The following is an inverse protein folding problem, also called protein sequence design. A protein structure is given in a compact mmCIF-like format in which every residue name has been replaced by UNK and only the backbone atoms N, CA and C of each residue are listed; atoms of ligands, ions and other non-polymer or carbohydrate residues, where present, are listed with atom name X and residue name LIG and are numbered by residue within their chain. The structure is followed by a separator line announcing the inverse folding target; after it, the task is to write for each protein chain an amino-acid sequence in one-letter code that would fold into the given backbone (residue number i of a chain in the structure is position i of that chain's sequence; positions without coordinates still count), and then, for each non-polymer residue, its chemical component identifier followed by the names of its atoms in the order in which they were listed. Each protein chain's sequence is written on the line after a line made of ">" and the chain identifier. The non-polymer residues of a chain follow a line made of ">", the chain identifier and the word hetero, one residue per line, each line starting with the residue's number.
data_IF_330236917867
#
_entry.id   IF_330236917867
#
_cell.length_a   1.000
_cell.length_b   1.000
_cell.length_c   1.000
_cell.angle_alpha   90.00
_cell.angle_beta   90.00
_cell.angle_gamma   90.00
#
_symmetry.space_group_name_H-M   'P 1'
#
loop_
_entity.id
_entity.type
_entity.pdbx_description
1 polymer ?
#
# COMPACT_ATOMS: atom_id res chain seq x y z
N UNK A 1 -8.98 12.73 28.35
CA UNK A 1 -8.81 11.40 27.52
C UNK A 1 -9.23 11.05 26.16
N UNK A 2 -8.68 11.51 25.42
CA UNK A 2 -9.47 11.86 23.56
C UNK A 2 -8.75 11.84 22.68
N UNK A 3 -7.09 11.65 22.73
CA UNK A 3 -6.15 12.25 21.57
C UNK A 3 -5.76 10.92 21.23
N UNK A 4 -5.88 9.58 21.34
CA UNK A 4 -5.22 8.39 21.59
C UNK A 4 -5.94 8.13 19.70
N UNK A 5 -7.17 8.70 19.52
CA UNK A 5 -7.97 7.73 18.08
C UNK A 5 -7.10 8.88 17.15
N UNK A 6 -7.37 10.06 17.02
CA UNK A 6 -7.13 11.09 16.27
C UNK A 6 -5.61 11.17 15.78
N UNK A 7 -4.50 10.65 16.48
CA UNK A 7 -3.13 10.74 15.89
C UNK A 7 -3.45 9.11 15.14
N UNK A 8 -4.09 8.36 15.60
CA UNK A 8 -4.11 7.12 14.97
C UNK A 8 -4.30 6.93 13.10
N UNK A 9 -5.49 8.41 13.08
CA UNK A 9 -6.36 8.85 11.84
C UNK A 9 -5.70 9.80 11.02
N UNK A 10 -4.65 10.78 11.80
CA UNK A 10 -3.63 11.14 11.04
C UNK A 10 -2.26 10.32 10.28
N UNK A 11 -1.54 9.53 11.01
CA UNK A 11 -1.12 8.33 10.88
C UNK A 11 -1.02 7.37 9.95
N UNK A 12 -2.40 7.00 9.87
CA UNK A 12 -3.03 6.25 8.54
C UNK A 12 -3.21 7.09 7.11
N UNK A 13 -3.46 8.19 7.62
CA UNK A 13 -3.74 9.22 6.39
C UNK A 13 -2.41 9.21 5.76
N UNK A 14 -1.20 9.40 6.65
CA UNK A 14 -0.12 9.72 6.04
C UNK A 14 0.50 8.68 5.49
N UNK A 15 0.61 7.33 6.08
CA UNK A 15 0.92 6.20 5.53
C UNK A 15 0.16 5.58 4.04
N UNK A 16 -1.01 6.05 3.49
CA UNK A 16 -1.61 5.90 2.85
C UNK A 16 -0.85 6.99 1.32
N UNK A 17 -0.86 7.92 1.92
CA UNK A 17 -0.14 8.75 1.16
C UNK A 17 1.56 8.65 0.65
N UNK A 18 2.37 8.28 1.65
CA UNK A 18 3.45 8.25 1.59
C UNK A 18 3.33 6.89 0.41
N UNK A 19 2.69 5.58 0.70
CA UNK A 19 2.61 4.26 -0.61
C UNK A 19 2.12 4.69 -1.41
N UNK A 20 0.98 5.77 -1.79
CA UNK A 20 0.61 6.46 -3.20
C UNK A 20 2.00 6.65 -3.63
N UNK A 21 2.80 7.84 -3.13
CA UNK A 21 3.81 8.87 -3.65
C UNK A 21 5.15 7.91 -3.81
N UNK A 22 5.04 6.72 -3.38
CA UNK A 22 6.33 5.39 -3.42
C UNK A 22 6.15 4.65 -4.70
N UNK A 23 4.73 4.80 -4.64
CA UNK A 23 3.82 3.90 -6.34
C UNK A 23 3.81 4.59 -7.11
N UNK A 24 3.78 5.92 -7.22
CA UNK A 24 3.19 6.61 -8.53
C UNK A 24 5.05 6.61 -8.89
N UNK A 25 5.92 7.36 -8.07
CA UNK A 25 7.64 7.27 -8.55
C UNK A 25 8.05 6.53 -8.85
N UNK A 26 7.50 5.19 -8.70
CA UNK A 26 7.95 3.64 -8.98
C UNK A 26 7.63 3.26 -10.46
N UNK A 27 6.75 3.60 -10.89
CA UNK A 27 5.99 3.44 -11.74
C UNK A 27 5.21 4.49 -13.19
N UNK A 28 6.01 5.58 -12.64
CA UNK A 28 5.69 7.11 -13.57
C UNK A 28 4.42 7.38 -14.00
N UNK A 29 3.53 6.85 -13.22
CA UNK A 29 2.05 7.29 -13.17
C UNK A 29 1.35 8.06 -11.90
N UNK A 30 1.24 9.06 -12.48
CA UNK A 30 0.33 10.13 -11.88
C UNK A 30 -1.06 9.57 -11.00
N UNK A 31 -1.78 8.24 -11.65
CA UNK A 31 -2.76 8.08 -11.56
C UNK A 31 -3.25 7.53 -9.76
N UNK A 32 -4.29 7.35 -9.33
CA UNK A 32 -4.60 6.78 -8.17
C UNK A 32 -5.01 7.47 -7.42
N UNK A 33 -6.00 6.74 -6.18
CA UNK A 33 -6.52 7.46 -4.97
C UNK A 33 -6.07 6.71 -3.59
N UNK A 34 -5.35 6.52 -3.07
CA UNK A 34 -4.97 5.81 -1.55
C UNK A 34 -5.88 5.71 -0.79
N UNK A 35 -6.42 4.90 0.16
CA UNK A 35 -6.93 4.62 1.39
C UNK A 35 -6.84 3.94 2.31
N UNK A 36 -6.66 3.96 3.83
CA UNK A 36 -6.50 2.77 4.70
C UNK A 36 -7.51 2.34 5.03
N UNK A 37 -7.51 0.64 5.10
CA UNK A 37 -8.49 -0.01 5.31
C UNK A 37 -7.68 -0.81 7.04
N UNK A 38 -8.41 -0.64 8.59
CA UNK A 38 -7.95 -0.94 9.38
C UNK A 38 -8.69 -2.34 9.87
N UNK A 39 -8.06 -3.51 9.81
CA UNK A 39 -8.39 -4.50 10.25
C UNK A 39 -7.88 -4.85 11.65
N UNK A 40 -8.75 -6.19 12.47
CA UNK A 40 -7.86 -6.79 13.77
C UNK A 40 -6.70 -7.32 13.39
N UNK A 41 -6.01 -7.23 12.73
CA UNK A 41 -4.53 -8.29 12.70
C UNK A 41 -3.66 -7.29 11.46
N UNK A 42 -4.46 -6.92 10.79
CA UNK A 42 -3.72 -6.21 9.88
C UNK A 42 -4.18 -4.55 9.32
N UNK A 43 -3.49 -3.81 8.57
CA UNK A 43 -3.41 -2.53 7.97
C UNK A 43 -3.30 -3.10 7.03
N UNK A 44 -4.08 -1.99 5.78
CA UNK A 44 -4.09 -2.81 4.27
C UNK A 44 -4.46 -1.11 3.97
N UNK A 45 -3.44 -0.28 2.73
CA UNK A 45 -3.14 0.47 1.85
C UNK A 45 -3.58 0.07 0.81
N UNK A 46 -5.05 0.39 0.23
CA UNK A 46 -5.36 -0.07 -1.11
C UNK A 46 -4.94 0.94 -1.95
N UNK A 47 -4.84 1.13 -3.14
CA UNK A 47 -4.18 1.98 -4.12
C UNK A 47 -5.26 1.58 -5.31
N UNK A 48 -6.54 2.30 -5.44
CA UNK A 48 -7.44 2.61 -6.50
C UNK A 48 -6.96 2.83 -7.76
N UNK A 49 -7.22 2.73 -8.88
CA UNK A 49 -6.81 3.25 -10.27
C UNK A 49 -5.49 3.14 -10.31
N UNK A 50 -4.43 2.00 -9.82
CA UNK A 50 -3.24 2.00 -9.72
C UNK A 50 -2.65 2.15 -10.77
N UNK A 51 -3.55 2.02 -12.03
CA UNK A 51 -2.79 1.46 -13.68
C UNK A 51 -2.92 2.47 -14.46
N UNK A 52 -2.66 2.96 -15.66
CA UNK A 52 -2.71 3.73 -16.67
C UNK A 52 -3.65 2.73 -17.68
N UNK A 53 -4.09 3.56 -18.61
CA UNK A 53 -5.01 2.66 -19.30
C UNK A 53 -3.82 1.65 -20.10
N UNK A 54 -2.69 2.64 -20.65
CA UNK A 54 -1.86 1.51 -21.23
C UNK A 54 -0.98 0.57 -20.69
N UNK A 55 -0.71 0.63 -19.15
CA UNK A 55 -0.54 -0.47 -18.52
C UNK A 55 -1.42 -1.55 -18.72
N UNK A 56 -3.14 -1.27 -18.46
CA UNK A 56 -3.89 -2.05 -18.74
C UNK A 56 -4.29 -2.87 -20.00
N UNK A 57 -4.29 -2.51 -21.06
CA UNK A 57 -4.01 -2.68 -22.05
C UNK A 57 -2.65 -3.82 -22.10
N UNK A 58 -1.69 -2.94 -21.63
CA UNK A 58 -0.52 -4.45 -22.19
C UNK A 58 -1.03 -5.76 -21.36
N UNK A 59 -1.48 -5.63 -20.20
CA UNK A 59 -1.71 -6.47 -19.32
C UNK A 59 -2.53 -7.74 -19.98
N UNK A 60 -3.73 -6.64 -20.32
CA UNK A 60 -4.93 -7.88 -21.22
C UNK A 60 -3.85 -8.29 -22.75
N UNK A 61 -3.22 -7.93 -23.57
CA UNK A 61 -2.31 -8.59 -24.26
C UNK A 61 -1.33 -9.42 -24.19
N UNK A 62 -1.02 -9.72 -22.59
CA UNK A 62 0.25 -9.63 -22.15
C UNK A 62 -0.08 -10.77 -20.65
N UNK A 63 -0.99 -11.61 -20.28
CA UNK A 63 -1.15 -11.93 -19.27
C UNK A 63 -0.30 -12.90 -18.15
N UNK A 64 0.64 -13.51 -19.35
CA UNK A 64 2.01 -13.70 -18.74
C UNK A 64 2.90 -13.43 -18.21
N UNK A 65 2.71 -11.66 -18.51
CA UNK A 65 4.36 -10.67 -18.28
C UNK A 65 4.04 -10.52 -16.59
N UNK A 66 5.66 -10.14 -16.51
CA UNK A 66 5.79 -10.23 -14.80
C UNK A 66 5.86 -8.84 -14.51
N UNK A 67 5.63 -8.02 -15.46
CA UNK A 67 5.43 -6.08 -15.29
C UNK A 67 4.78 -6.05 -13.77
N UNK A 68 3.25 -6.26 -13.99
CA UNK A 68 3.07 -6.37 -12.10
C UNK A 68 3.79 -6.64 -11.25
N UNK A 69 4.40 -7.73 -11.19
CA UNK A 69 5.36 -8.91 -10.15
C UNK A 69 6.58 -8.01 -9.88
N UNK A 70 7.68 -7.29 -10.59
CA UNK A 70 8.11 -5.98 -11.00
C UNK A 70 7.92 -4.78 -9.71
N UNK A 71 6.49 -4.37 -10.55
CA UNK A 71 5.82 -3.14 -9.52
C UNK A 71 5.81 -3.55 -8.08
N UNK A 72 4.95 -4.59 -7.58
CA UNK A 72 5.06 -5.38 -6.60
C UNK A 72 6.40 -5.37 -5.93
N UNK A 73 7.38 -5.79 -6.34
CA UNK A 73 8.47 -6.34 -6.27
C UNK A 73 9.33 -4.72 -5.42
N UNK A 74 8.85 -3.18 -6.95
CA UNK A 74 9.49 -2.09 -6.25
C UNK A 74 8.79 -1.66 -5.29
N UNK A 75 7.58 -1.18 -5.10
CA UNK A 75 6.86 -1.23 -4.23
C UNK A 75 7.15 -1.76 -2.56
N UNK A 76 7.20 -3.15 -2.62
CA UNK A 76 7.90 -3.85 -1.17
C UNK A 76 9.36 -3.19 -1.29
N UNK A 77 10.38 -3.24 -1.66
CA UNK A 77 11.25 -2.36 -1.83
C UNK A 77 11.41 -1.17 -1.07
N UNK A 78 10.37 -0.27 -1.31
CA UNK A 78 10.02 0.90 -0.96
C UNK A 78 9.24 1.21 0.15
N UNK A 79 8.31 0.55 0.77
CA UNK A 79 7.30 0.54 1.87
C UNK A 79 8.52 0.47 2.94
N UNK A 80 9.35 1.28 3.31
CA UNK A 80 10.24 1.56 4.12
C UNK A 80 9.44 0.90 5.67
N UNK A 81 10.59 0.82 6.46
CA UNK A 81 11.01 0.93 8.05
C UNK A 81 10.00 1.69 8.09
N UNK A 82 10.25 3.13 8.15
CA UNK A 82 9.45 3.98 8.73
C UNK A 82 7.99 4.06 8.35
N UNK A 83 7.37 3.60 7.55
CA UNK A 83 5.76 3.06 7.43
C UNK A 83 5.30 2.13 8.68
N UNK A 84 6.14 1.19 8.57
CA UNK A 84 6.20 -0.37 9.40
C UNK A 84 6.37 0.67 11.31
N UNK A 85 7.25 1.60 10.96
CA UNK A 85 7.42 2.02 12.39
C UNK A 85 6.78 3.06 13.15
N UNK A 86 6.36 4.09 11.97
CA UNK A 86 4.89 4.75 12.32
C UNK A 86 3.41 4.12 12.65
N UNK A 87 3.34 3.26 11.70
CA UNK A 87 1.99 2.08 12.14
C UNK A 87 2.56 1.55 13.21
N UNK A 88 3.62 1.05 14.04
CA UNK A 88 3.72 -0.08 15.17
C UNK A 88 3.61 1.11 16.63
N UNK A 89 4.29 2.42 16.31
CA UNK A 89 3.89 3.46 17.21
C UNK A 89 2.25 3.82 17.31
N UNK A 90 1.30 3.96 16.31
CA UNK A 90 0.17 4.04 15.83
C UNK A 90 -0.98 3.12 16.66
N UNK A 91 -0.12 1.80 16.21
CA UNK A 91 -1.06 0.69 16.83
C UNK A 91 -0.79 0.25 18.27
N UNK A 92 0.00 0.57 18.77
CA UNK A 92 0.98 -0.30 20.03
C UNK A 92 1.50 -1.41 19.63
N UNK A 93 1.56 -1.96 18.27
CA UNK A 93 1.65 -3.12 17.71
C UNK A 93 2.43 -3.18 16.80
N UNK A 94 3.57 -4.31 17.04
CA UNK A 94 4.71 -4.40 15.71
C UNK A 94 4.54 -4.91 14.57
N UNK A 95 4.80 -4.21 13.68
CA UNK A 95 4.26 -4.82 12.47
C UNK A 95 5.38 -5.80 11.76
N UNK A 96 4.83 -6.87 12.15
CA UNK A 96 5.64 -8.24 11.98
C UNK A 96 5.98 -8.82 10.39
N UNK A 97 5.12 -8.14 9.48
CA UNK A 97 5.38 -8.75 7.95
C UNK A 97 4.50 -7.51 7.30
N UNK A 98 4.83 -7.13 5.79
CA UNK A 98 4.96 -6.63 4.85
C UNK A 98 4.36 -7.77 3.55
N UNK A 99 3.38 -7.13 3.06
CA UNK A 99 3.30 -7.57 1.44
C UNK A 99 2.53 -6.89 0.24
N UNK A 100 3.01 -7.22 -1.07
CA UNK A 100 2.13 -6.19 -2.13
C UNK A 100 1.78 -6.96 -2.81
N UNK A 101 0.46 -6.81 -3.40
CA UNK A 101 -0.30 -7.79 -4.30
C UNK A 101 -0.98 -6.42 -4.89
N UNK A 102 -1.62 -7.45 -6.33
CA UNK A 102 -1.93 -6.18 -7.32
C UNK A 102 -3.14 -6.76 -8.16
N UNK A 103 -4.37 -6.20 -8.54
CA UNK A 103 -5.03 -6.96 -9.27
C UNK A 103 -5.48 -5.91 -10.87
N UNK A 104 -4.61 -6.09 -12.14
CA UNK A 104 -5.32 -5.47 -13.15
C UNK A 104 -6.81 -5.32 -13.47
N UNK A 105 -7.34 -6.00 -13.48
CA UNK A 105 -8.38 -6.60 -14.39
C UNK A 105 -9.39 -5.70 -13.27
N UNK A 106 -9.16 -5.45 -12.29
CA UNK A 106 -9.61 -4.71 -10.91
C UNK A 106 -9.08 -3.53 -10.68
N UNK A 107 -8.43 -2.88 -11.16
CA UNK A 107 -7.52 -1.57 -11.21
C UNK A 107 -6.82 -1.21 -10.16
N UNK A 108 -6.37 -1.85 -9.01
CA UNK A 108 -5.92 -1.71 -7.77
C UNK A 108 -4.83 -2.84 -7.43
N UNK A 109 -3.65 -1.50 -6.69
CA UNK A 109 -2.55 -2.38 -6.04
C UNK A 109 -2.58 -2.21 -4.29
N UNK A 110 -2.19 -2.94 -3.53
CA UNK A 110 -2.69 -3.23 -2.23
C UNK A 110 -1.21 -3.31 -1.43
N UNK A 111 -1.03 -2.70 -0.45
CA UNK A 111 0.33 -2.80 0.75
C UNK A 111 -0.33 -3.41 2.10
N UNK A 112 -0.55 -4.63 2.63
CA UNK A 112 -0.60 -4.80 3.82
C UNK A 112 0.21 -5.02 4.73
N UNK A 113 -0.06 -4.78 6.17
CA UNK A 113 0.90 -4.67 6.86
C UNK A 113 0.34 -5.47 8.27
N UNK A 114 0.68 -6.20 8.05
CA UNK A 114 0.60 -7.59 9.54
C UNK A 114 1.02 -7.09 10.65
N UNK A 115 -0.15 -7.09 12.02
CA UNK A 115 0.14 -6.69 12.96
C UNK A 115 0.74 -7.99 14.21
N UNK A 116 1.56 -7.98 14.70
CA UNK A 116 2.20 -8.83 15.84
C UNK A 116 1.35 -8.64 16.89
N UNK A 117 1.77 -9.46 18.03
CA UNK A 117 1.10 -9.63 19.41
C UNK A 117 1.38 -7.95 19.96
N UNK A 118 0.20 -7.49 20.92
CA UNK A 118 0.64 -6.06 22.26
C UNK A 118 1.43 -6.89 22.86
#
# INVERSE_FOLDING_TARGET
>A
MGDGLVLADDVLTAVAADVLSAWQRNHGTENGRAHTVVGPEEIVVVIEDAFSRGELALAAQQPDDPLFARYVQQLLQHVCTEQRARLAVATGRPVVSTGVTTDPAAGWAICFFKLGKR
#
